data_IF_209810402828
#
_entry.id   IF_209810402828
#
_cell.length_a   1.000
_cell.length_b   1.000
_cell.length_c   1.000
_cell.angle_alpha   90.00
_cell.angle_beta   90.00
_cell.angle_gamma   90.00
#
_symmetry.space_group_name_H-M   'P 1'
#
loop_
_entity.id
_entity.type
_entity.pdbx_description
1 polymer ?
#
# COMPACT_ATOMS: atom_id res chain seq x y z
N UNK A 1 -16.57 30.95 -27.08
CA UNK A 1 -15.23 31.02 -26.15
C UNK A 1 -16.51 30.80 -24.50
N UNK A 2 -17.29 31.61 -24.12
CA UNK A 2 -18.15 31.27 -22.68
C UNK A 2 -18.66 30.15 -22.94
N UNK A 3 -19.64 29.41 -23.83
CA UNK A 3 -19.73 28.15 -23.86
C UNK A 3 -19.30 27.05 -23.35
N UNK A 4 -17.78 27.04 -23.96
CA UNK A 4 -17.12 26.13 -23.12
C UNK A 4 -16.45 25.78 -21.95
N UNK A 5 -16.10 26.85 -21.19
CA UNK A 5 -16.41 27.46 -19.78
C UNK A 5 -17.36 26.48 -18.88
N UNK A 6 -18.73 26.61 -19.27
CA UNK A 6 -20.21 26.29 -18.50
C UNK A 6 -20.50 24.66 -18.49
N UNK A 7 -19.57 24.05 -19.72
CA UNK A 7 -19.67 22.40 -20.14
C UNK A 7 -18.86 21.89 -19.37
N UNK A 8 -17.25 22.73 -19.34
CA UNK A 8 -16.40 22.21 -18.41
C UNK A 8 -17.16 21.98 -16.75
N UNK A 9 -17.45 23.02 -16.48
CA UNK A 9 -17.82 22.85 -15.09
C UNK A 9 -19.31 22.24 -15.00
N UNK A 10 -20.13 22.09 -15.81
CA UNK A 10 -21.44 20.79 -15.53
C UNK A 10 -20.95 19.25 -15.54
N UNK A 11 -20.10 19.31 -16.60
CA UNK A 11 -19.28 18.00 -16.49
C UNK A 11 -18.64 17.75 -15.48
N UNK A 12 -17.43 18.36 -15.01
CA UNK A 12 -17.44 18.18 -13.35
C UNK A 12 -18.21 18.05 -12.20
N UNK A 13 -19.49 18.85 -12.00
CA UNK A 13 -20.26 18.53 -11.17
C UNK A 13 -20.92 16.92 -11.39
N UNK A 14 -21.61 16.50 -12.69
CA UNK A 14 -21.72 15.28 -13.10
C UNK A 14 -21.09 14.27 -12.38
N UNK A 15 -20.07 14.06 -12.86
CA UNK A 15 -18.73 13.64 -12.43
C UNK A 15 -18.61 13.20 -11.08
N UNK A 16 -18.61 14.55 -10.39
CA UNK A 16 -18.43 14.17 -8.67
C UNK A 16 -19.57 13.46 -8.33
N UNK A 17 -20.97 14.10 -8.69
CA UNK A 17 -21.86 13.45 -8.15
C UNK A 17 -21.98 11.88 -8.68
N UNK A 18 -21.79 11.38 -9.80
CA UNK A 18 -21.53 10.01 -10.38
C UNK A 18 -20.47 9.56 -8.92
N UNK A 19 -19.31 10.19 -8.83
CA UNK A 19 -18.62 9.51 -7.69
C UNK A 19 -19.02 9.28 -6.51
N UNK A 20 -19.49 10.32 -6.13
CA UNK A 20 -20.27 10.44 -5.10
C UNK A 20 -21.45 8.99 -4.67
N UNK A 21 -22.10 8.76 -5.78
CA UNK A 21 -23.03 8.24 -5.95
C UNK A 21 -22.88 6.61 -6.05
N UNK A 22 -21.89 6.63 -6.86
CA UNK A 22 -20.55 5.07 -6.16
C UNK A 22 -20.38 4.78 -5.09
N UNK A 23 -19.56 5.92 -4.82
CA UNK A 23 -18.80 5.69 -3.25
C UNK A 23 -20.50 5.53 -2.23
N UNK A 24 -21.31 5.95 -2.70
CA UNK A 24 -22.71 5.69 -1.39
C UNK A 24 -22.95 3.99 -1.50
N UNK A 25 -23.01 3.50 -3.13
CA UNK A 25 -23.20 2.15 -3.48
C UNK A 25 -22.08 1.28 -3.22
N UNK A 26 -20.97 1.29 -3.05
CA UNK A 26 -20.14 0.49 -2.60
C UNK A 26 -20.09 0.36 -1.07
N UNK A 27 -20.00 1.61 -0.24
CA UNK A 27 -20.67 1.61 1.02
C UNK A 27 -21.16 0.65 1.36
N UNK A 28 -22.63 0.82 0.99
CA UNK A 28 -23.66 0.29 1.28
C UNK A 28 -23.35 -1.39 1.00
N UNK A 29 -22.50 -1.67 0.22
CA UNK A 29 -22.22 -2.96 -0.25
C UNK A 29 -21.74 -3.66 0.83
N UNK A 30 -20.60 -2.62 0.99
CA UNK A 30 -20.02 -3.28 2.22
C UNK A 30 -20.78 -3.21 3.59
N UNK A 31 -21.19 -2.50 4.12
CA UNK A 31 -22.31 -2.46 5.45
C UNK A 31 -22.78 -3.27 5.12
N UNK A 32 -23.85 -3.92 3.95
CA UNK A 32 -24.96 -5.05 3.80
C UNK A 32 -24.56 -6.29 3.53
N UNK A 33 -22.80 -6.26 3.40
CA UNK A 33 -22.36 -7.46 3.76
C UNK A 33 -21.65 -7.65 5.27
N UNK A 34 -21.52 -6.63 5.76
CA UNK A 34 -21.42 -6.36 7.51
C UNK A 34 -20.53 -7.83 8.42
N UNK A 35 -19.27 -8.21 7.30
CA UNK A 35 -18.34 -9.04 7.74
C UNK A 35 -17.45 -7.97 8.10
N UNK A 36 -17.04 -8.11 8.51
CA UNK A 36 -15.66 -7.04 9.20
C UNK A 36 -14.38 -7.83 8.93
N UNK A 37 -14.86 -9.17 8.12
CA UNK A 37 -13.89 -10.16 7.29
C UNK A 37 -13.48 -9.79 6.09
N UNK A 38 -14.61 -8.80 5.53
CA UNK A 38 -14.11 -8.49 4.17
C UNK A 38 -12.94 -7.10 3.90
N UNK A 39 -13.34 -6.16 4.91
CA UNK A 39 -12.32 -5.17 4.95
C UNK A 39 -11.21 -5.04 6.11
N UNK A 40 -11.37 -6.59 6.40
CA UNK A 40 -9.94 -7.01 7.14
C UNK A 40 -9.08 -7.77 6.00
N UNK A 41 -9.60 -8.20 5.41
CA UNK A 41 -9.00 -9.58 3.93
C UNK A 41 -8.52 -8.46 3.13
N UNK A 42 -9.63 -7.15 3.10
CA UNK A 42 -8.34 -5.93 1.72
C UNK A 42 -7.88 -5.86 2.04
N UNK A 43 -7.63 -4.62 3.84
CA UNK A 43 -6.37 -4.26 4.42
C UNK A 43 -5.55 -5.09 4.79
N UNK A 44 -5.52 -6.64 4.98
CA UNK A 44 -4.59 -7.88 5.04
C UNK A 44 -3.95 -7.92 3.31
N UNK A 45 -4.42 -8.11 2.59
CA UNK A 45 -4.23 -7.87 1.37
C UNK A 45 -3.21 -6.56 0.56
N UNK A 46 -3.57 -5.48 1.58
CA UNK A 46 -2.97 -3.91 1.30
C UNK A 46 -1.49 -4.05 1.96
N UNK A 47 -1.83 -4.89 3.19
CA UNK A 47 -0.47 -5.25 4.62
C UNK A 47 0.98 -5.83 3.93
N UNK A 48 -0.05 -6.77 2.72
CA UNK A 48 1.04 -7.98 2.52
C UNK A 48 1.57 -6.87 0.70
N UNK A 49 1.18 -6.49 -0.07
CA UNK A 49 1.35 -5.79 -1.11
C UNK A 49 2.01 -4.42 -0.83
N UNK A 50 1.64 -3.42 -0.29
CA UNK A 50 2.00 -1.89 -0.28
C UNK A 50 3.14 -2.14 0.85
N UNK A 51 3.14 -3.31 2.30
CA UNK A 51 4.31 -3.41 2.92
C UNK A 51 5.24 -3.01 1.91
N UNK A 52 5.98 -3.92 1.52
CA UNK A 52 7.38 -3.66 1.04
C UNK A 52 7.57 -2.25 0.07
N UNK A 53 6.18 -1.95 -0.42
CA UNK A 53 6.35 -0.17 -1.27
C UNK A 53 6.63 0.64 -0.43
N UNK A 54 5.62 0.24 0.89
CA UNK A 54 6.30 1.27 2.21
C UNK A 54 7.70 1.51 2.63
N UNK A 55 8.21 -0.20 2.69
CA UNK A 55 9.36 0.16 3.26
C UNK A 55 10.15 0.45 2.41
N UNK A 56 10.48 0.17 0.95
CA UNK A 56 11.21 0.52 -0.51
C UNK A 56 11.27 2.17 -0.10
N UNK A 57 9.94 2.75 -0.03
CA UNK A 57 9.75 4.66 -0.14
C UNK A 57 10.35 5.00 1.05
N UNK A 58 10.45 4.43 2.47
CA UNK A 58 10.23 4.64 3.42
C UNK A 58 12.08 4.85 2.80
N UNK A 59 12.72 4.15 2.73
CA UNK A 59 14.33 3.69 2.53
C UNK A 59 14.62 4.71 1.49
N UNK A 60 14.35 4.73 0.24
CA UNK A 60 14.39 5.91 -0.84
C UNK A 60 14.48 7.73 -0.20
N UNK A 61 13.49 7.84 0.73
CA UNK A 61 13.18 8.93 1.28
C UNK A 61 14.00 9.28 2.69
N UNK A 62 14.51 8.29 3.29
CA UNK A 62 15.25 8.23 4.84
C UNK A 62 17.02 8.33 4.54
N UNK A 63 16.87 7.49 3.33
CA UNK A 63 18.28 6.68 3.40
C UNK A 63 19.02 7.55 1.83
N UNK A 64 19.96 8.14 1.84
CA UNK A 64 20.88 7.93 0.31
C UNK A 64 21.82 6.94 0.10
N UNK A 65 21.71 5.85 0.86
CA UNK A 65 22.21 4.19 0.47
C UNK A 65 22.04 3.83 -0.58
N UNK A 66 23.22 3.58 -1.69
CA UNK A 66 22.86 2.80 -2.89
C UNK A 66 22.55 1.28 -2.62
N UNK A 67 21.98 0.72 -3.30
CA UNK A 67 21.44 -0.77 -3.02
C UNK A 67 21.66 -1.43 -4.91
N UNK A 68 22.27 -2.44 -4.64
CA UNK A 68 22.11 -3.38 -5.34
C UNK A 68 20.73 -3.61 -6.34
N UNK A 69 20.19 -3.02 -7.04
CA UNK A 69 18.60 -3.12 -7.82
C UNK A 69 18.39 -4.79 -7.92
N UNK A 70 19.34 -5.65 -8.22
CA UNK A 70 19.49 -6.72 -8.08
C UNK A 70 18.95 -7.85 -7.26
N UNK A 71 19.08 -7.20 -5.66
CA UNK A 71 18.72 -8.30 -4.84
C UNK A 71 17.27 -7.28 -3.97
N UNK A 72 16.84 -6.43 -4.40
CA UNK A 72 15.11 -5.61 -4.17
C UNK A 72 14.20 -6.24 -4.31
N UNK A 73 14.09 -7.26 -5.64
CA UNK A 73 13.01 -8.08 -5.93
C UNK A 73 12.96 -9.27 -4.74
N UNK A 74 14.14 -9.64 -4.65
CA UNK A 74 13.88 -10.75 -3.31
C UNK A 74 13.90 -10.36 -2.09
N UNK A 75 14.11 -9.20 -1.52
CA UNK A 75 13.84 -8.79 -0.49
C UNK A 75 12.03 -8.42 -0.74
N UNK A 76 11.69 -7.95 -0.94
CA UNK A 76 10.09 -7.27 -1.55
C UNK A 76 9.38 -8.85 -1.12
N UNK A 77 9.69 -9.85 -2.21
CA UNK A 77 9.47 -10.71 -2.02
C UNK A 77 9.27 -11.37 -0.22
N UNK A 78 10.47 -11.51 -0.07
CA UNK A 78 10.79 -12.31 1.64
C UNK A 78 10.38 -11.51 2.30
N UNK A 79 9.98 -10.33 2.25
CA UNK A 79 9.45 -9.73 3.46
C UNK A 79 7.90 -9.82 3.97
N UNK A 80 7.23 -10.32 2.56
CA UNK A 80 5.79 -11.00 2.77
C UNK A 80 5.75 -12.01 3.38
N UNK A 81 6.56 -13.03 2.63
CA UNK A 81 6.92 -14.68 3.46
C UNK A 81 6.98 -14.54 4.99
N UNK A 82 7.91 -13.37 5.44
CA UNK A 82 8.51 -13.64 6.78
C UNK A 82 7.56 -13.11 7.57
N UNK A 83 6.48 -11.97 6.90
CA UNK A 83 5.24 -11.69 7.68
C UNK A 83 4.69 -12.60 7.65
N UNK A 84 4.02 -13.22 6.82
CA UNK A 84 3.11 -14.74 6.54
C UNK A 84 3.25 -15.74 7.58
N UNK A 85 4.62 -15.90 7.86
CA UNK A 85 5.25 -16.86 8.50
C UNK A 85 4.70 -16.31 10.33
N UNK A 86 5.07 -15.66 10.55
CA UNK A 86 5.18 -14.46 11.53
C UNK A 86 3.25 -14.43 12.27
N UNK A 87 2.29 -14.34 11.17
CA UNK A 87 1.38 -13.82 11.31
C UNK A 87 0.33 -15.55 11.49
N UNK A 88 1.61 -16.37 11.51
CA UNK A 88 0.81 -17.70 12.32
C UNK A 88 1.14 -18.31 13.71
N UNK A 89 1.96 -17.13 14.42
CA UNK A 89 2.31 -17.39 15.68
C UNK A 89 1.96 -16.13 16.43
N UNK A 90 1.66 -14.93 15.84
CA UNK A 90 1.58 -13.80 16.35
C UNK A 90 0.15 -13.45 15.18
N UNK A 91 -0.74 -12.84 15.67
CA UNK A 91 -1.86 -12.79 14.41
C UNK A 91 -1.90 -11.01 14.96
N UNK A 92 -1.61 -11.29 13.26
CA UNK A 92 -1.39 -9.14 12.83
C UNK A 92 -2.80 -9.37 12.33
N UNK A 93 -2.88 -7.62 12.59
CA UNK A 93 -4.43 -7.01 11.78
C UNK A 93 -3.55 -6.06 10.87
N UNK A 94 -3.97 -4.62 11.63
CA UNK A 94 -3.39 -3.67 10.76
C UNK A 94 -1.80 -3.52 10.84
N UNK A 95 -1.71 -3.44 11.82
CA UNK A 95 0.14 -3.58 12.07
C UNK A 95 0.79 -4.88 10.88
N UNK A 96 0.44 -5.62 10.36
CA UNK A 96 0.96 -6.33 9.28
C UNK A 96 1.52 -5.38 8.21
N UNK A 97 0.96 -4.29 7.51
CA UNK A 97 1.75 -2.92 6.80
C UNK A 97 2.70 -2.59 7.13
N UNK A 98 2.61 -1.99 8.58
CA UNK A 98 4.26 -1.16 9.08
C UNK A 98 5.34 -2.15 9.37
N UNK A 99 4.98 -3.59 9.94
CA UNK A 99 5.82 -4.47 10.07
C UNK A 99 6.63 -5.14 8.50
N UNK A 100 5.73 -5.33 7.63
CA UNK A 100 6.11 -5.62 6.52
C UNK A 100 7.10 -4.24 6.14
N UNK A 101 6.37 -3.39 6.10
CA UNK A 101 7.12 -2.10 5.85
C UNK A 101 8.61 -1.85 6.51
N UNK A 102 8.79 -2.23 7.51
CA UNK A 102 9.79 -2.10 8.23
C UNK A 102 10.87 -3.38 8.36
N UNK A 103 10.14 -4.63 7.92
CA UNK A 103 11.23 -5.65 7.62
C UNK A 103 11.87 -5.56 6.18
N UNK A 104 11.02 -4.81 5.51
CA UNK A 104 11.77 -4.21 3.75
C UNK A 104 13.04 -3.04 3.90
N UNK A 105 12.16 -2.79 4.47
CA UNK A 105 13.92 -1.15 5.31
C UNK A 105 14.78 -1.83 5.61
N UNK A 106 14.45 -2.97 6.80
CA UNK A 106 15.88 -3.49 7.58
C UNK A 106 16.51 -4.29 6.66
N UNK A 107 16.00 -4.95 5.53
CA UNK A 107 16.41 -5.72 4.47
C UNK A 107 17.43 -5.65 3.63
N UNK A 108 16.80 -3.67 2.86
CA UNK A 108 17.56 -3.02 2.32
C UNK A 108 18.87 -2.31 2.82
N UNK A 109 18.28 -2.32 3.86
CA UNK A 109 19.64 -1.58 5.07
C UNK A 109 20.60 -2.64 5.18
N UNK A 110 20.69 -3.29 5.43
CA UNK A 110 21.76 -4.74 5.30
C UNK A 110 22.44 -4.59 3.99
N UNK A 111 21.52 -5.28 3.00
CA UNK A 111 22.42 -5.27 1.58
C UNK A 111 22.19 -4.15 0.80
N UNK A 112 22.90 -3.05 1.55
CA UNK A 112 23.69 -1.89 1.55
C UNK A 112 24.70 -1.93 0.81
N UNK A 113 25.03 -1.03 -0.60
CA UNK A 113 26.47 -1.10 -1.25
C UNK A 113 27.51 -0.20 -0.13
N UNK A 114 27.95 -1.28 1.01
CA UNK A 114 29.12 -0.33 1.51
C UNK A 114 30.02 0.11 0.19
N UNK A 115 29.82 1.40 -0.32
CA UNK A 115 30.87 2.13 -0.73
C UNK A 115 32.24 2.49 0.19
N UNK A 116 32.96 1.18 0.82
CA UNK A 116 34.25 1.82 0.94
C UNK A 116 35.13 2.28 0.42
N UNK A 117 35.27 3.44 0.38
CA UNK A 117 35.73 4.63 -0.10
C UNK A 117 37.70 3.97 0.15
#
# INVERSE_FOLDING_TARGET
EQQEADKQIKTRKNVHLMMSCLLFVVIMIFNSINDDSVIKSLFTVAGYTYGPLLGMYSFGLFTQLKINDKYVPYIAVLSPIICYVANLYISFGFELLIINGIITFFGLYLLKIDEKK
#
